data_IF_146076763142
#
_entry.id   IF_146076763142
#
_cell.length_a   1.000
_cell.length_b   1.000
_cell.length_c   1.000
_cell.angle_alpha   90.00
_cell.angle_beta   90.00
_cell.angle_gamma   90.00
#
_symmetry.space_group_name_H-M   'P 1'
#
loop_
_entity.id
_entity.type
_entity.pdbx_description
1 polymer ?
#
# COMPACT_ATOMS: atom_id res chain seq x y z
N UNK A 1 -16.63 58.57 48.62
CA UNK A 1 -16.11 57.15 48.51
C UNK A 1 -16.79 55.71 47.51
N UNK A 2 -17.19 55.54 46.66
CA UNK A 2 -17.87 54.45 45.92
C UNK A 2 -16.82 53.36 45.33
N UNK A 3 -17.16 52.33 46.30
CA UNK A 3 -16.23 51.38 45.30
C UNK A 3 -16.98 50.61 44.65
N UNK A 4 -16.59 50.64 43.02
CA UNK A 4 -16.91 50.05 41.94
C UNK A 4 -16.61 48.60 42.09
N UNK A 5 -17.28 46.93 42.55
CA UNK A 5 -17.01 45.93 42.22
C UNK A 5 -16.72 45.84 40.65
N UNK A 6 -15.97 45.52 40.46
CA UNK A 6 -16.33 44.76 38.55
C UNK A 6 -16.02 43.37 38.71
N UNK A 7 -17.41 43.26 38.19
CA UNK A 7 -17.60 41.39 38.34
C UNK A 7 -16.90 41.28 36.41
N UNK A 8 -15.93 40.58 36.77
CA UNK A 8 -15.07 39.29 35.82
C UNK A 8 -16.15 38.17 35.16
N UNK A 9 -16.70 38.32 34.60
CA UNK A 9 -17.22 36.93 33.79
C UNK A 9 -16.35 36.35 33.07
N UNK A 10 -15.98 35.16 33.48
CA UNK A 10 -15.48 34.33 32.96
C UNK A 10 -15.99 33.43 32.41
N UNK A 11 -16.14 33.83 31.03
CA UNK A 11 -16.29 32.87 29.68
C UNK A 11 -15.76 31.80 29.81
N UNK A 12 -15.75 30.31 29.97
CA UNK A 12 -15.15 29.11 29.94
C UNK A 12 -15.62 29.05 28.59
N UNK A 13 -15.35 29.52 27.31
CA UNK A 13 -15.31 28.55 26.27
C UNK A 13 -14.93 27.17 26.27
N UNK A 14 -16.22 26.31 26.32
CA UNK A 14 -15.84 24.73 26.66
C UNK A 14 -15.05 24.48 25.03
N UNK A 15 -14.27 23.96 24.21
CA UNK A 15 -13.27 23.47 23.22
C UNK A 15 -14.61 22.45 23.36
N UNK A 16 -15.09 21.52 22.64
CA UNK A 16 -15.79 20.49 22.40
C UNK A 16 -14.70 20.13 21.33
N UNK A 17 -13.29 19.45 21.70
CA UNK A 17 -12.82 18.93 21.04
C UNK A 17 -13.40 18.41 19.70
N UNK A 18 -13.62 18.03 19.04
CA UNK A 18 -14.34 17.28 17.65
C UNK A 18 -12.92 16.42 17.36
N UNK A 19 -12.28 14.99 18.72
CA UNK A 19 -12.03 14.00 17.99
C UNK A 19 -12.55 13.44 16.99
N UNK A 20 -12.05 13.42 15.64
CA UNK A 20 -11.96 12.58 14.77
C UNK A 20 -11.68 11.46 15.87
N UNK A 21 -12.28 10.09 15.18
CA UNK A 21 -12.10 9.27 15.58
C UNK A 21 -11.60 8.48 13.91
N UNK A 22 -10.18 9.09 14.26
CA UNK A 22 -9.29 8.10 12.80
C UNK A 22 -9.25 6.86 13.71
N UNK A 23 -9.17 5.57 13.14
CA UNK A 23 -9.08 4.59 13.74
C UNK A 23 -7.32 4.43 13.18
N UNK A 24 -6.15 4.58 14.09
CA UNK A 24 -5.60 4.03 14.06
C UNK A 24 -4.87 3.07 13.06
N UNK A 25 -3.79 3.30 12.53
CA UNK A 25 -3.37 2.01 11.96
C UNK A 25 -2.89 1.13 12.95
N UNK A 26 -2.70 -0.47 12.94
CA UNK A 26 -2.62 -1.07 13.76
C UNK A 26 -1.19 -1.93 13.35
N UNK A 27 -0.46 -2.35 14.05
CA UNK A 27 0.24 -3.71 13.58
C UNK A 27 -0.12 -4.79 14.44
N UNK A 28 -0.28 -5.97 13.48
CA UNK A 28 -1.04 -7.34 14.00
C UNK A 28 -0.11 -8.28 13.74
N UNK A 29 -0.31 -9.42 13.99
CA UNK A 29 0.84 -11.02 14.06
C UNK A 29 0.34 -11.26 12.50
N UNK A 30 0.99 -11.70 11.94
CA UNK A 30 0.97 -12.43 11.05
C UNK A 30 -0.01 -13.63 10.76
N UNK A 31 -0.64 -14.64 11.90
CA UNK A 31 -1.41 -15.22 11.96
C UNK A 31 -2.56 -14.78 12.18
N UNK A 32 -3.20 -13.41 12.01
CA UNK A 32 -4.03 -12.65 12.26
C UNK A 32 -4.78 -12.30 10.47
N UNK A 33 -4.17 -12.72 9.68
CA UNK A 33 -3.99 -12.43 8.07
C UNK A 33 -5.42 -13.29 8.04
N UNK A 34 -5.95 -12.90 6.74
CA UNK A 34 -7.25 -13.76 6.07
C UNK A 34 -6.18 -14.91 5.35
N UNK A 35 -7.15 -15.89 5.02
CA UNK A 35 -6.70 -17.29 4.37
C UNK A 35 -5.97 -16.54 3.65
N UNK A 36 -7.04 -15.55 2.45
CA UNK A 36 -6.77 -15.57 0.75
C UNK A 36 -5.21 -14.64 0.77
N UNK A 37 -5.08 -13.79 2.03
CA UNK A 37 -3.95 -13.14 2.15
C UNK A 37 -2.56 -14.25 2.67
N UNK A 38 -3.13 -14.69 3.38
CA UNK A 38 -1.98 -16.07 3.68
C UNK A 38 -1.53 -16.58 2.23
N UNK A 39 -2.80 -17.16 1.62
CA UNK A 39 -2.31 -18.08 0.02
C UNK A 39 -1.45 -17.44 -0.70
N UNK A 40 -2.04 -15.83 -0.90
CA UNK A 40 -1.45 -15.18 -2.03
C UNK A 40 0.16 -15.14 -1.17
N UNK A 41 0.69 -15.24 -0.32
CA UNK A 41 2.17 -15.20 0.55
C UNK A 41 2.73 -16.34 0.18
N UNK A 42 1.76 -17.51 0.19
CA UNK A 42 2.52 -18.89 -0.14
C UNK A 42 2.85 -18.87 -1.09
N UNK A 43 1.67 -18.57 -2.18
CA UNK A 43 2.40 -18.63 -3.53
C UNK A 43 2.93 -18.06 -4.40
N UNK A 44 3.60 -16.75 -3.97
CA UNK A 44 4.34 -15.41 -4.42
C UNK A 44 5.59 -15.49 -3.58
N UNK A 45 5.94 -15.85 -2.57
CA UNK A 45 6.46 -15.57 -1.64
C UNK A 45 7.25 -16.09 -0.72
N UNK A 46 6.70 -17.41 -1.16
CA UNK A 46 7.14 -19.30 -0.44
C UNK A 46 8.82 -18.88 0.39
N UNK A 47 8.98 -19.32 1.32
CA UNK A 47 9.75 -19.22 2.23
C UNK A 47 10.34 -17.83 2.92
N UNK A 48 9.46 -16.13 2.72
CA UNK A 48 10.09 -15.49 3.44
C UNK A 48 9.33 -15.01 4.39
N UNK A 49 10.15 -14.72 5.48
CA UNK A 49 9.79 -14.75 6.26
C UNK A 49 8.47 -12.86 6.10
N UNK A 50 7.62 -13.28 6.67
CA UNK A 50 6.70 -11.58 7.18
C UNK A 50 6.96 -10.90 8.68
N UNK A 51 8.20 -9.97 7.98
CA UNK A 51 8.68 -9.25 9.43
C UNK A 51 7.08 -7.86 9.93
N UNK A 52 6.73 -8.04 9.14
CA UNK A 52 5.66 -7.06 10.09
C UNK A 52 4.49 -6.73 8.84
N UNK A 53 2.98 -6.79 10.01
CA UNK A 53 1.74 -6.27 9.20
C UNK A 53 1.40 -4.88 9.69
N UNK A 54 0.45 -4.50 8.78
CA UNK A 54 0.09 -3.20 9.32
C UNK A 54 -1.49 -3.28 8.97
N UNK A 55 -2.49 -3.00 9.73
CA UNK A 55 -3.94 -3.31 9.51
C UNK A 55 -4.44 -1.88 9.30
N UNK A 56 -4.69 -1.48 8.21
CA UNK A 56 -5.25 0.01 7.83
C UNK A 56 -6.92 0.09 7.92
N UNK A 57 -7.59 0.46 9.10
CA UNK A 57 -8.93 0.54 9.45
C UNK A 57 -9.51 1.96 8.85
N UNK A 58 -8.60 3.05 8.04
CA UNK A 58 -9.40 3.64 7.26
C UNK A 58 -9.62 3.58 5.76
N UNK A 59 -8.25 2.35 5.19
CA UNK A 59 -8.65 1.87 3.84
C UNK A 59 -9.19 0.60 3.93
N UNK A 60 -10.52 0.75 3.77
CA UNK A 60 -11.67 -0.59 3.69
C UNK A 60 -11.79 -1.52 2.20
N UNK A 61 -10.87 -1.00 1.55
CA UNK A 61 -10.63 -1.24 0.22
C UNK A 61 -9.05 -2.13 -0.03
N UNK A 62 -7.98 -1.83 0.96
CA UNK A 62 -6.99 -2.45 0.93
C UNK A 62 -6.45 -2.05 2.35
N UNK A 63 -6.64 -2.65 3.12
CA UNK A 63 -6.68 -3.32 4.62
C UNK A 63 -5.26 -3.43 4.64
N UNK A 64 -4.60 -3.99 4.55
CA UNK A 64 -3.30 -4.30 4.74
C UNK A 64 -1.83 -4.29 4.14
N UNK A 65 -0.99 -4.02 4.87
CA UNK A 65 0.35 -3.82 4.39
C UNK A 65 1.21 -4.78 5.19
N UNK A 66 1.98 -5.37 4.46
CA UNK A 66 3.09 -6.75 4.38
C UNK A 66 4.03 -6.55 4.24
N UNK A 67 4.94 -6.39 5.18
CA UNK A 67 6.61 -6.30 4.80
C UNK A 67 7.37 -7.28 4.99
N UNK A 68 8.05 -8.39 3.96
CA UNK A 68 8.50 -9.00 3.92
C UNK A 68 10.26 -9.11 4.46
N UNK A 69 11.11 -9.76 4.81
CA UNK A 69 11.98 -10.29 5.47
C UNK A 69 13.62 -9.71 4.28
N UNK A 70 13.26 -9.88 3.07
CA UNK A 70 13.74 -9.38 2.10
C UNK A 70 13.63 -8.41 1.43
N UNK A 71 12.74 -7.35 2.28
CA UNK A 71 12.41 -6.03 1.80
C UNK A 71 11.13 -5.47 0.86
N UNK A 72 10.75 -6.68 0.89
CA UNK A 72 9.07 -6.55 -0.24
C UNK A 72 8.00 -5.67 0.41
N UNK A 73 7.52 -4.76 -0.24
CA UNK A 73 6.39 -4.18 0.16
C UNK A 73 5.10 -4.29 -0.23
N UNK A 74 4.06 -5.10 0.31
CA UNK A 74 3.01 -5.60 -0.28
C UNK A 74 1.51 -5.06 0.19
N UNK A 75 0.44 -4.41 -0.41
CA UNK A 75 -0.56 -3.61 -0.18
C UNK A 75 -1.87 -4.67 -0.32
N UNK A 76 -2.69 -5.39 0.49
CA UNK A 76 -3.71 -6.12 -0.29
C UNK A 76 -4.89 -5.96 0.42
N UNK A 77 -6.11 -6.39 -0.27
CA UNK A 77 -7.10 -6.25 0.25
C UNK A 77 -7.57 -7.55 1.47
N UNK A 78 -8.47 -7.91 1.75
CA UNK A 78 -8.93 -9.12 2.48
C UNK A 78 -9.39 -10.79 1.49
N UNK A 79 -9.65 -10.22 0.51
CA UNK A 79 -9.31 -11.27 -0.64
C UNK A 79 -8.16 -11.67 -1.55
N UNK A 80 -7.13 -11.01 -0.82
CA UNK A 80 -5.66 -11.49 -1.32
C UNK A 80 -5.55 -10.86 -2.47
N UNK A 81 -6.21 -9.59 -3.06
CA UNK A 81 -6.54 -9.16 -3.84
C UNK A 81 -5.23 -7.93 -4.02
N UNK A 82 -4.05 -8.17 -4.64
CA UNK A 82 -2.99 -6.93 -4.34
C UNK A 82 -3.34 -5.69 -4.97
N UNK A 83 -3.14 -4.08 -4.34
CA UNK A 83 -2.82 -2.91 -5.22
C UNK A 83 -1.70 -2.52 -5.53
N UNK A 84 -0.39 -2.76 -4.54
CA UNK A 84 1.08 -2.57 -4.20
C UNK A 84 1.60 -4.04 -4.08
N UNK A 85 2.78 -4.30 -4.92
CA UNK A 85 3.93 -4.64 -4.89
C UNK A 85 5.66 -4.36 -5.03
N UNK A 86 6.25 -3.86 -4.06
CA UNK A 86 7.34 -3.20 -4.20
C UNK A 86 8.40 -3.95 -3.68
N UNK A 87 9.77 -4.22 -4.53
CA UNK A 87 11.13 -4.68 -4.50
C UNK A 87 11.89 -4.09 -4.81
N UNK A 88 12.82 -2.88 -4.41
CA UNK A 88 13.86 -2.50 -5.17
C UNK A 88 15.01 -3.08 -5.31
N UNK A 89 15.16 -3.91 -4.36
CA UNK A 89 16.48 -4.54 -4.33
C UNK A 89 16.49 -6.00 -4.98
N UNK A 90 15.91 -6.83 -5.39
CA UNK A 90 15.63 -8.22 -5.48
C UNK A 90 14.60 -7.96 -6.74
N UNK A 91 13.77 -7.30 -7.06
CA UNK A 91 12.68 -6.39 -7.96
C UNK A 91 11.61 -7.56 -7.73
N UNK A 92 10.13 -7.60 -8.18
CA UNK A 92 8.59 -8.39 -7.86
C UNK A 92 9.21 -9.82 -8.46
N UNK A 93 8.53 -10.54 -7.77
CA UNK A 93 7.91 -11.92 -8.60
C UNK A 93 7.03 -11.97 -9.67
N UNK A 94 7.73 -12.36 -11.01
CA UNK A 94 7.23 -12.34 -12.25
C UNK A 94 5.73 -12.72 -12.25
N UNK A 95 5.00 -14.03 -10.86
CA UNK A 95 4.26 -14.35 -10.80
C UNK A 95 3.22 -13.67 -10.12
N UNK A 96 3.45 -13.06 -10.18
CA UNK A 96 2.91 -11.31 -9.46
C UNK A 96 2.30 -10.18 -10.65
N UNK A 97 2.89 -10.30 -11.73
CA UNK A 97 2.69 -9.65 -13.07
C UNK A 97 1.77 -9.95 -13.90
N UNK A 98 1.09 -9.56 -14.45
CA UNK A 98 -0.09 -10.15 -15.15
C UNK A 98 0.21 -10.48 -16.13
N UNK A 99 0.80 -11.63 -17.08
CA UNK A 99 1.26 -12.27 -18.35
C UNK A 99 1.76 -11.32 -19.66
N UNK A 100 0.21 -10.16 -20.02
CA UNK A 100 0.51 -9.60 -20.92
C UNK A 100 1.57 -8.61 -20.82
N UNK A 101 1.65 -7.67 -19.56
CA UNK A 101 2.43 -6.99 -19.01
C UNK A 101 3.86 -7.16 -19.29
N UNK A 102 3.76 -9.00 -18.30
CA UNK A 102 5.52 -9.52 -18.55
C UNK A 102 5.59 -9.39 -19.98
N UNK A 103 4.83 -10.35 -20.55
CA UNK A 103 5.19 -10.11 -22.49
C UNK A 103 5.88 -8.43 -22.97
N UNK A 104 4.88 -7.41 -22.78
CA UNK A 104 5.55 -6.31 -23.05
C UNK A 104 7.03 -5.99 -22.24
N UNK A 105 7.19 -6.11 -21.22
CA UNK A 105 8.01 -5.68 -20.43
C UNK A 105 9.58 -6.74 -21.28
N UNK A 106 8.85 -7.95 -21.34
CA UNK A 106 10.25 -8.45 -21.68
C UNK A 106 10.92 -8.73 -23.36
N UNK A 107 9.65 -8.10 -24.39
CA UNK A 107 9.62 -7.61 -25.76
C UNK A 107 10.67 -6.51 -25.87
N UNK A 108 10.10 -5.12 -25.08
CA UNK A 108 10.73 -3.64 -25.31
C UNK A 108 12.04 -3.80 -24.13
N UNK A 109 11.73 -4.03 -22.73
CA UNK A 109 12.92 -3.56 -22.00
C UNK A 109 13.46 -5.11 -21.18
N UNK A 110 14.37 -6.18 -22.11
CA UNK A 110 14.54 -7.24 -21.84
C UNK A 110 15.83 -7.92 -20.42
N UNK A 111 16.32 -6.17 -20.78
CA UNK A 111 17.45 -5.94 -19.59
C UNK A 111 16.89 -5.73 -17.87
N UNK A 112 15.98 -5.40 -18.52
CA UNK A 112 14.89 -4.59 -17.15
C UNK A 112 14.60 -5.16 -15.87
N UNK A 113 14.75 -4.75 -14.63
CA UNK A 113 14.09 -5.95 -13.63
C UNK A 113 13.32 -4.99 -13.49
N UNK A 114 12.18 -5.47 -12.98
CA UNK A 114 10.46 -4.70 -12.52
C UNK A 114 10.56 -4.85 -11.06
N UNK A 115 10.52 -3.67 -10.65
CA UNK A 115 10.95 -3.51 -9.11
C UNK A 115 9.64 -3.18 -8.30
N UNK A 116 8.48 -2.71 -9.00
CA UNK A 116 7.43 -2.12 -8.02
C UNK A 116 5.99 -2.47 -9.54
N UNK A 117 4.84 -2.58 -9.18
CA UNK A 117 3.55 -3.33 -9.61
C UNK A 117 2.60 -2.15 -8.69
N UNK A 118 1.88 -0.97 -9.39
CA UNK A 118 0.75 -0.78 -8.60
C UNK A 118 -0.34 -0.80 -9.33
N UNK A 119 -1.62 -0.98 -8.65
CA UNK A 119 -2.79 -1.65 -9.54
C UNK A 119 -4.01 -0.06 -9.28
N UNK A 120 -4.51 1.02 -9.53
CA UNK A 120 -5.49 1.31 -9.33
C UNK A 120 -6.33 1.86 -10.52
N UNK A 121 -6.46 3.04 -10.55
CA UNK A 121 -7.00 3.60 -11.94
C UNK A 121 -6.53 3.20 -13.52
N UNK A 122 -5.19 2.95 -13.37
CA UNK A 122 -4.48 1.95 -13.99
C UNK A 122 -3.20 1.36 -13.77
N UNK A 123 -2.66 0.27 -14.45
CA UNK A 123 -1.55 -0.24 -13.87
C UNK A 123 0.05 0.31 -14.25
N UNK A 124 0.86 0.78 -13.12
CA UNK A 124 1.74 1.70 -13.13
C UNK A 124 3.25 0.17 -13.07
N UNK A 125 4.07 0.40 -13.46
CA UNK A 125 5.09 -0.62 -13.21
C UNK A 125 6.70 0.55 -13.42
N UNK A 126 7.01 0.11 -12.17
CA UNK A 126 8.66 0.34 -11.88
C UNK A 126 9.64 -0.41 -12.69
N UNK A 127 10.18 0.39 -13.34
CA UNK A 127 11.34 -0.65 -13.59
C UNK A 127 12.97 -0.29 -13.22
N UNK A 128 13.79 -1.08 -12.73
CA UNK A 128 15.19 -0.83 -12.12
C UNK A 128 15.68 0.40 -12.61
N UNK A 129 15.33 1.20 -13.56
CA UNK A 129 16.36 1.98 -14.40
C UNK A 129 15.42 3.43 -14.02
N UNK A 130 14.41 3.37 -13.23
CA UNK A 130 13.69 4.42 -13.05
C UNK A 130 12.52 5.18 -13.93
N UNK A 131 12.25 3.70 -15.03
CA UNK A 131 11.53 4.34 -15.92
C UNK A 131 9.76 3.50 -15.24
N UNK A 132 8.96 4.75 -15.26
CA UNK A 132 7.66 4.04 -15.02
C UNK A 132 7.02 3.41 -16.13
N UNK A 133 6.48 2.11 -16.66
CA UNK A 133 5.47 2.01 -17.55
C UNK A 133 3.96 2.37 -17.22
N UNK A 134 3.05 2.84 -17.73
CA UNK A 134 2.05 2.74 -17.71
C UNK A 134 1.04 2.12 -18.52
N UNK A 135 -0.06 0.95 -18.05
CA UNK A 135 -0.83 0.10 -18.73
C UNK A 135 -2.26 0.46 -18.28
N UNK A 136 -3.52 0.74 -18.94
CA UNK A 136 -4.72 0.51 -18.79
C UNK A 136 -4.73 -0.70 -18.02
N UNK A 137 -6.32 -1.13 -17.51
CA UNK A 137 -6.80 -2.17 -16.95
C UNK A 137 -7.27 -3.37 -17.56
N UNK A 138 -7.06 -3.17 -18.79
CA UNK A 138 -7.09 -4.16 -20.00
C UNK A 138 -5.32 -4.42 -19.91
N UNK A 139 -4.38 -4.27 -19.33
CA UNK A 139 -2.83 -4.34 -19.29
C UNK A 139 -2.25 -4.02 -20.76
N UNK A 140 -2.90 -2.78 -21.81
CA UNK A 140 -2.42 -2.47 -22.75
C UNK A 140 -1.82 -1.52 -22.77
N UNK A 141 -0.24 -1.48 -22.83
CA UNK A 141 0.51 -0.12 -22.39
C UNK A 141 0.06 1.01 -23.18
N UNK A 142 -0.02 2.13 -22.28
CA UNK A 142 -0.24 3.53 -22.52
C UNK A 142 0.57 4.39 -22.97
N UNK A 143 1.39 4.41 -22.05
CA UNK A 143 2.97 5.50 -21.88
C UNK A 143 3.64 4.94 -20.92
N UNK A 144 4.91 6.08 -21.07
CA UNK A 144 6.13 5.92 -20.22
C UNK A 144 5.84 7.00 -19.38
N UNK A 145 6.17 6.80 -18.19
CA UNK A 145 6.93 8.30 -17.48
C UNK A 145 8.17 8.08 -16.97
N UNK A 146 9.02 9.36 -16.13
CA UNK A 146 10.64 9.25 -15.70
C UNK A 146 9.94 10.18 -14.04
#
# INVERSE_FOLDING_TARGET
>A
MKKIFSILALAIAALVGLQSCEKDDVMIPAAELPTEVLSFLDTHFSGIEVRSVIKDYDNSSYEFEVYLADGTHIELNRRGEWRNVENRLTGVPLSVVPNKILTYVEANYPDQMIVGIERDREIDVDLKSGMELVFNLNEDFVRFDY
#
